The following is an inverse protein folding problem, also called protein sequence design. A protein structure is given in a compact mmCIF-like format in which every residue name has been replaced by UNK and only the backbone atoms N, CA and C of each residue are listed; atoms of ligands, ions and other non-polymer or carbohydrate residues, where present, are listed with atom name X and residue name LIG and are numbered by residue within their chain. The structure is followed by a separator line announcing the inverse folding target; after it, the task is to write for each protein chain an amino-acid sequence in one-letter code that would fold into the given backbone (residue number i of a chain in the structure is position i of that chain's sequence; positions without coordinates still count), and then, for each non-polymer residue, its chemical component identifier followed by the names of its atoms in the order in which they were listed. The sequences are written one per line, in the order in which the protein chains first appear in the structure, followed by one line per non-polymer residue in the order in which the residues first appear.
data_IF_649327838330
#
_entry.id   IF_649327838330
#
_cell.length_a   1.000
_cell.length_b   1.000
_cell.length_c   1.000
_cell.angle_alpha   90.00
_cell.angle_beta   90.00
_cell.angle_gamma   90.00
#
_symmetry.space_group_name_H-M   'P 1'
#
loop_
_entity.id
_entity.type
_entity.pdbx_description
1 polymer ?
#
# COMPACT_ATOMS: atom_id res chain seq x y z
N UNK A 1 17.09 -2.92 2.71
CA UNK A 1 17.04 -2.51 3.99
C UNK A 1 17.10 -1.02 3.83
N UNK A 2 16.37 0.02 4.58
CA UNK A 2 16.16 1.10 4.79
C UNK A 2 16.43 1.82 5.87
N UNK A 3 17.01 3.24 6.05
CA UNK A 3 17.16 3.73 6.88
C UNK A 3 16.32 4.97 7.82
N UNK A 4 15.70 5.26 6.55
CA UNK A 4 14.40 6.00 6.70
C UNK A 4 13.30 5.40 7.25
N UNK A 5 12.42 6.30 8.05
CA UNK A 5 11.39 6.25 8.93
C UNK A 5 10.02 6.99 8.58
N UNK A 6 8.73 6.47 8.69
CA UNK A 6 7.80 7.32 8.74
C UNK A 6 7.75 8.39 9.79
N UNK A 7 6.49 9.91 9.66
CA UNK A 7 6.79 10.54 10.42
C UNK A 7 5.72 10.43 11.34
N UNK A 8 6.32 10.70 12.67
CA UNK A 8 4.98 10.43 14.02
C UNK A 8 4.02 10.98 14.19
N UNK A 9 3.08 11.18 13.08
CA UNK A 9 2.19 11.89 13.08
C UNK A 9 0.88 10.83 13.04
N UNK A 10 -0.08 10.65 14.13
CA UNK A 10 -0.07 12.01 15.31
C UNK A 10 0.63 11.78 16.67
N UNK A 11 1.61 12.64 16.73
CA UNK A 11 2.37 12.63 18.09
C UNK A 11 1.60 12.28 19.66
N UNK A 12 0.55 12.84 19.59
CA UNK A 12 -0.39 13.02 20.50
C UNK A 12 -0.98 11.33 20.98
N UNK A 13 -1.04 10.77 19.99
CA UNK A 13 -1.35 9.16 20.14
C UNK A 13 -0.33 8.54 21.05
N UNK A 14 1.25 8.92 20.71
CA UNK A 14 2.91 8.31 21.42
C UNK A 14 2.08 8.13 23.02
N UNK A 15 2.31 7.35 23.82
CA UNK A 15 2.84 6.57 25.39
C UNK A 15 4.00 7.24 25.72
N UNK A 16 5.14 7.11 24.84
CA UNK A 16 6.46 7.82 24.90
C UNK A 16 7.37 8.65 23.72
N UNK A 17 7.71 9.39 23.94
CA UNK A 17 8.46 10.00 22.84
C UNK A 17 9.14 9.36 21.55
N UNK A 18 8.01 9.59 20.64
CA UNK A 18 8.72 8.90 19.10
C UNK A 18 9.77 8.73 19.02
N UNK A 19 11.01 9.67 19.02
CA UNK A 19 12.33 9.47 18.21
C UNK A 19 13.38 9.40 19.82
N UNK A 20 12.81 8.81 20.71
CA UNK A 20 13.54 8.59 22.01
C UNK A 20 12.75 6.60 22.42
N UNK A 21 14.37 6.34 21.90
CA UNK A 21 14.16 4.60 22.37
C UNK A 21 13.60 4.22 23.90
N UNK A 22 12.25 3.86 24.47
CA UNK A 22 11.64 3.57 25.20
C UNK A 22 11.52 1.70 25.40
N UNK A 23 12.79 1.29 26.79
CA UNK A 23 11.70 0.06 26.85
C UNK A 23 10.66 0.09 27.86
N UNK A 24 9.49 -1.10 27.63
CA UNK A 24 8.63 -0.89 28.56
C UNK A 24 8.35 -2.16 28.61
N UNK A 25 7.56 -2.76 29.19
CA UNK A 25 7.23 -4.49 29.36
C UNK A 25 7.96 -5.47 28.65
N UNK A 26 9.14 -5.47 28.42
CA UNK A 26 10.08 -6.30 27.50
C UNK A 26 10.17 -5.75 26.32
N UNK A 27 9.41 -5.05 25.47
CA UNK A 27 9.39 -3.96 24.37
C UNK A 27 10.35 -3.01 24.14
N UNK A 28 10.42 -3.00 23.17
CA UNK A 28 11.21 -1.75 22.98
C UNK A 28 10.22 -0.42 21.94
N UNK A 29 9.90 0.66 22.38
CA UNK A 29 9.27 1.68 21.27
C UNK A 29 9.87 2.73 21.28
N UNK A 30 9.45 3.49 19.96
CA UNK A 30 9.68 4.14 19.06
C UNK A 30 10.19 3.95 17.84
N UNK A 31 10.02 4.88 17.04
CA UNK A 31 9.75 5.21 15.48
C UNK A 31 11.49 4.59 14.69
N UNK A 32 11.00 3.23 14.06
CA UNK A 32 11.79 2.72 13.40
C UNK A 32 12.60 1.69 13.87
N UNK A 33 11.91 1.34 14.93
CA UNK A 33 12.06 -0.14 16.07
C UNK A 33 12.16 -0.97 14.94
N UNK A 34 10.58 -1.54 14.86
CA UNK A 34 10.26 -2.68 14.11
C UNK A 34 10.55 -2.43 12.11
N UNK A 35 10.25 -1.03 11.67
CA UNK A 35 10.35 -0.95 10.58
C UNK A 35 11.05 0.68 10.04
N UNK A 36 12.71 0.77 9.65
CA UNK A 36 13.11 -1.01 9.74
C UNK A 36 14.92 -0.86 10.43
N UNK A 37 14.94 -0.12 11.46
CA UNK A 37 16.52 0.23 11.52
C UNK A 37 16.56 -0.63 13.26
N UNK A 38 16.01 -1.48 13.80
CA UNK A 38 15.50 -2.85 14.21
C UNK A 38 15.93 -4.04 14.17
N UNK A 39 15.80 -4.31 12.47
CA UNK A 39 16.22 -5.43 11.67
C UNK A 39 17.83 -5.20 11.44
N UNK A 40 18.22 -3.73 11.14
CA UNK A 40 19.60 -3.69 10.28
C UNK A 40 19.89 -3.60 11.59
N UNK A 41 20.12 -3.53 12.98
CA UNK A 41 20.89 -3.79 14.22
C UNK A 41 20.79 -4.96 14.56
N UNK A 42 19.94 -5.79 14.77
CA UNK A 42 19.87 -7.27 14.79
C UNK A 42 20.92 -8.18 13.90
N UNK A 43 20.76 -7.74 12.18
CA UNK A 43 21.47 -8.78 11.30
C UNK A 43 23.16 -7.72 11.47
N UNK A 44 23.46 -6.69 12.06
CA UNK A 44 25.35 -6.17 12.22
C UNK A 44 25.24 -6.99 13.34
N UNK A 45 24.55 -6.99 14.31
CA UNK A 45 24.90 -8.01 15.67
C UNK A 45 25.17 -9.43 15.80
N UNK A 46 24.31 -10.11 14.60
CA UNK A 46 24.40 -11.78 14.52
C UNK A 46 25.74 -11.46 13.46
N UNK A 47 25.82 -10.96 12.35
CA UNK A 47 27.14 -10.92 11.72
C UNK A 47 28.14 -10.81 12.50
N UNK A 48 28.51 -9.61 13.38
CA UNK A 48 29.15 -9.59 14.48
C UNK A 48 29.95 -11.11 15.30
N UNK A 49 28.51 -11.30 15.90
CA UNK A 49 28.84 -12.36 16.55
C UNK A 49 29.33 -13.36 15.55
N UNK A 50 28.89 -14.09 14.71
CA UNK A 50 29.82 -14.78 13.66
C UNK A 50 30.93 -14.62 13.35
N UNK A 51 31.33 -13.31 13.26
CA UNK A 51 32.60 -12.69 12.74
C UNK A 51 33.64 -13.01 14.19
N UNK A 52 33.35 -12.38 15.43
CA UNK A 52 33.67 -12.66 16.59
C UNK A 52 34.21 -14.18 16.70
N UNK A 53 33.37 -15.22 16.52
CA UNK A 53 32.97 -17.02 16.38
C UNK A 53 34.10 -17.40 15.58
N UNK A 54 34.53 -16.72 14.34
CA UNK A 54 35.23 -17.04 13.48
C UNK A 54 34.14 -18.16 12.97
N UNK A 55 32.93 -18.00 12.72
CA UNK A 55 32.09 -19.24 12.32
C UNK A 55 31.25 -18.68 10.86
N UNK A 56 31.90 -16.83 10.47
CA UNK A 56 31.53 -16.44 9.26
C UNK A 56 31.74 -17.03 8.11
N UNK A 57 31.19 -17.90 7.66
CA UNK A 57 31.93 -18.93 5.91
C UNK A 57 31.74 -17.82 4.64
N UNK A 58 30.75 -16.67 4.63
CA UNK A 58 30.49 -16.26 3.27
C UNK A 58 30.68 -14.72 4.00
N UNK A 59 31.13 -14.38 2.45
CA UNK A 59 31.06 -12.66 2.08
C UNK A 59 29.70 -12.26 2.84
N UNK A 60 29.31 -11.08 3.21
CA UNK A 60 28.57 -10.72 3.90
C UNK A 60 28.14 -8.73 2.70
N UNK A 61 27.52 -8.51 2.16
CA UNK A 61 27.00 -7.50 1.59
C UNK A 61 25.74 -6.53 1.99
N UNK A 62 26.51 -5.32 2.85
CA UNK A 62 24.96 -4.79 3.10
C UNK A 62 24.79 -3.65 2.08
N UNK A 63 23.69 -3.63 1.48
CA UNK A 63 22.72 -2.42 0.78
C UNK A 63 21.45 -1.91 1.34
N UNK A 64 21.89 -0.45 1.75
CA UNK A 64 21.18 0.00 2.39
C UNK A 64 20.48 0.83 1.77
N UNK A 65 19.13 1.64 1.76
CA UNK A 65 18.59 2.78 1.07
C UNK A 65 17.92 3.93 2.30
N UNK A 66 17.62 4.79 1.83
CA UNK A 66 17.30 6.22 2.80
C UNK A 66 15.76 6.57 2.27
N UNK A 67 15.36 6.17 1.44
CA UNK A 67 14.27 6.40 0.32
C UNK A 67 13.46 5.60 0.37
N UNK A 68 13.11 4.52 1.12
CA UNK A 68 11.82 3.49 1.01
C UNK A 68 10.40 4.17 1.34
N UNK A 69 10.58 4.46 2.62
CA UNK A 69 9.14 5.24 3.41
C UNK A 69 8.58 6.31 2.00
N UNK A 70 9.54 6.96 1.07
CA UNK A 70 9.41 8.08 0.31
C UNK A 70 9.15 7.48 -0.97
N UNK A 71 9.13 5.96 -0.75
CA UNK A 71 8.83 4.93 -2.86
C UNK A 71 10.07 4.51 -3.63
N UNK A 72 11.19 4.87 -3.06
CA UNK A 72 12.47 4.69 -3.53
C UNK A 72 13.24 4.96 -4.88
N UNK A 73 12.81 6.71 -5.07
CA UNK A 73 12.69 7.02 -6.25
C UNK A 73 14.29 6.87 -7.32
N UNK A 74 15.06 6.72 -6.24
CA UNK A 74 16.76 6.88 -6.95
C UNK A 74 16.93 5.39 -6.40
N UNK A 75 16.56 4.70 -5.72
CA UNK A 75 16.89 3.50 -5.34
C UNK A 75 17.58 2.78 -7.01
N UNK A 76 16.57 2.24 -7.73
CA UNK A 76 16.33 2.02 -8.79
C UNK A 76 17.44 2.39 -9.74
N UNK A 77 18.06 3.74 -9.99
CA UNK A 77 18.63 3.92 -10.59
C UNK A 77 20.25 3.77 -10.03
N UNK A 78 20.21 3.88 -8.86
CA UNK A 78 21.70 3.30 -7.90
C UNK A 78 22.16 1.91 -8.16
N UNK A 79 20.98 0.96 -8.05
CA UNK A 79 21.11 -0.39 -8.74
C UNK A 79 22.02 -0.75 -9.70
N UNK A 80 21.21 0.40 -11.08
CA UNK A 80 21.89 0.01 -12.20
C UNK A 80 23.84 0.52 -12.22
N UNK A 81 23.83 1.43 -11.08
CA UNK A 81 25.58 1.62 -11.15
C UNK A 81 26.26 0.77 -10.63
N UNK A 82 25.16 -0.52 -9.33
CA UNK A 82 25.89 -1.48 -8.82
C UNK A 82 25.92 -2.46 -9.58
N UNK A 83 25.40 -2.57 -11.00
CA UNK A 83 25.04 -3.96 -11.82
C UNK A 83 26.00 -5.08 -11.26
N UNK A 84 27.05 -4.65 -12.01
CA UNK A 84 29.00 -5.84 -11.97
C UNK A 84 29.25 -6.58 -10.35
N UNK A 85 28.87 -5.39 -9.50
CA UNK A 85 29.39 -6.02 -7.97
C UNK A 85 28.48 -6.66 -7.62
N UNK A 86 26.74 -6.01 -7.75
CA UNK A 86 25.92 -7.15 -7.62
C UNK A 86 25.23 -8.68 -8.44
N UNK A 87 25.64 -8.65 -9.39
CA UNK A 87 25.83 -9.94 -10.05
C UNK A 87 26.96 -11.04 -9.46
N UNK A 88 27.85 -10.41 -9.02
CA UNK A 88 28.61 -11.35 -7.60
C UNK A 88 27.81 -11.51 -6.07
N UNK A 89 26.71 -11.21 -6.08
CA UNK A 89 26.14 -11.96 -5.02
C UNK A 89 25.13 -13.20 -5.26
N UNK A 90 25.27 -13.97 -4.75
CA UNK A 90 24.60 -15.60 -4.69
C UNK A 90 23.55 -15.01 -4.75
N UNK A 91 22.72 -14.81 -3.71
CA UNK A 91 21.54 -14.57 -2.82
C UNK A 91 21.44 -13.10 -2.12
N UNK A 92 19.67 -12.90 -2.45
CA UNK A 92 19.40 -11.70 -2.11
C UNK A 92 18.89 -11.81 -0.52
N UNK A 93 18.70 -10.93 0.95
CA UNK A 93 18.33 -11.23 1.73
C UNK A 93 17.31 -10.26 2.37
N UNK A 94 15.90 -9.78 2.54
CA UNK A 94 15.39 -8.53 2.90
C UNK A 94 14.78 -9.03 4.17
N UNK A 95 14.78 -8.05 5.88
CA UNK A 95 14.47 -8.63 6.93
C UNK A 95 13.27 -7.34 7.00
N UNK A 96 13.07 -7.06 6.22
CA UNK A 96 12.01 -5.80 6.21
C UNK A 96 10.64 -6.18 6.42
N UNK A 97 10.21 -7.77 7.42
CA UNK A 97 8.71 -8.39 7.35
C UNK A 97 8.69 -8.77 8.75
N UNK A 98 7.51 -9.04 8.40
CA UNK A 98 6.85 -9.22 9.93
C UNK A 98 6.79 -11.16 10.02
N UNK A 99 6.81 -11.25 11.89
CA UNK A 99 6.36 -12.51 12.01
C UNK A 99 5.12 -12.89 11.62
N UNK A 100 4.69 -14.61 12.02
CA UNK A 100 3.62 -15.27 11.17
C UNK A 100 3.04 -14.84 12.83
N UNK A 101 3.30 -15.36 13.97
CA UNK A 101 2.62 -15.32 14.97
C UNK A 101 4.06 -15.06 16.06
N UNK A 102 3.38 -14.52 16.99
CA UNK A 102 4.78 -14.35 18.64
C UNK A 102 5.27 -16.26 18.31
N UNK A 103 6.55 -15.98 18.53
CA UNK A 103 7.63 -17.10 18.43
C UNK A 103 7.85 -18.52 17.04
N UNK A 104 6.44 -17.60 15.89
CA UNK A 104 6.62 -18.27 14.59
C UNK A 104 7.28 -17.91 13.64
N UNK A 105 8.66 -17.87 13.08
CA UNK A 105 8.90 -16.80 12.06
C UNK A 105 8.21 -17.55 10.87
N UNK A 106 8.43 -16.48 9.76
CA UNK A 106 7.58 -16.55 8.82
C UNK A 106 8.71 -16.32 7.66
N UNK A 107 8.88 -17.14 6.48
CA UNK A 107 9.62 -16.54 5.00
C UNK A 107 8.72 -16.01 3.94
N UNK A 108 8.91 -14.83 3.81
CA UNK A 108 7.66 -13.98 3.02
C UNK A 108 8.96 -14.74 1.82
N UNK A 109 7.92 -14.88 0.46
CA UNK A 109 8.83 -15.10 -0.48
C UNK A 109 8.29 -14.57 -1.92
N UNK A 110 7.50 -12.76 -1.77
CA UNK A 110 6.67 -12.35 -2.26
C UNK A 110 6.13 -11.76 -1.75
N UNK A 111 6.02 -10.12 -2.34
CA UNK A 111 5.29 -9.16 -2.14
C UNK A 111 4.49 -8.57 -3.17
N UNK A 112 3.11 -7.57 -3.34
CA UNK A 112 2.61 -6.97 -3.94
C UNK A 112 3.01 -6.40 -4.32
N UNK A 113 3.05 -5.66 -5.84
CA UNK A 113 3.20 -4.08 -6.43
C UNK A 113 2.41 -3.52 -5.65
N UNK A 114 2.28 -1.99 -6.16
CA UNK A 114 1.57 -0.86 -5.82
C UNK A 114 1.70 -0.01 -6.74
N UNK A 115 0.52 0.66 -7.23
CA UNK A 115 0.23 1.95 -7.97
C UNK A 115 -0.34 2.82 -7.67
N UNK A 116 -0.28 4.22 -7.05
CA UNK A 116 -0.88 5.36 -6.47
C UNK A 116 -1.17 6.34 -7.38
N UNK A 117 -2.59 6.75 -7.01
CA UNK A 117 -2.66 7.56 -8.52
C UNK A 117 -3.84 8.96 -7.26
N UNK A 118 -3.45 10.45 -7.84
CA UNK A 118 -3.79 11.39 -7.60
C UNK A 118 -5.38 11.46 -8.65
N UNK A 119 -6.60 11.95 -8.73
CA UNK A 119 -7.24 12.47 -9.09
C UNK A 119 -8.06 13.85 -8.26
N UNK A 120 -8.34 14.57 -9.46
CA UNK A 120 -8.84 15.96 -9.68
C UNK A 120 -9.80 15.92 -10.99
N UNK A 121 -11.39 15.69 -10.52
CA UNK A 121 -12.19 16.93 -11.10
C UNK A 121 -11.99 18.26 -10.69
N UNK A 122 -12.68 19.02 -11.99
CA UNK A 122 -12.54 19.93 -11.81
C UNK A 122 -14.01 20.60 -13.11
N UNK A 123 -15.03 21.12 -12.77
CA UNK A 123 -15.98 21.22 -13.17
C UNK A 123 -16.66 22.90 -13.47
N UNK A 124 -15.47 23.93 -12.59
CA UNK A 124 -15.65 25.57 -12.89
C UNK A 124 -14.50 26.42 -12.24
N UNK A 125 -14.76 27.63 -12.26
CA UNK A 125 -13.15 28.10 -11.85
C UNK A 125 -13.82 28.54 -10.17
N UNK A 126 -14.61 28.54 -9.43
CA UNK A 126 -15.28 28.95 -8.25
C UNK A 126 -16.68 28.12 -7.74
N UNK A 127 -17.21 27.73 -6.76
CA UNK A 127 -18.08 26.90 -5.72
C UNK A 127 -19.72 27.99 -6.63
N UNK A 128 -20.44 27.04 -6.78
CA UNK A 128 -21.86 27.43 -7.02
C UNK A 128 -22.91 27.51 -6.38
N UNK A 129 -23.75 28.31 -6.66
CA UNK A 129 -24.45 28.58 -5.52
C UNK A 129 -26.17 27.05 -5.94
N UNK A 130 -26.43 25.89 -4.92
CA UNK A 130 -26.63 24.78 -5.76
C UNK A 130 -27.62 24.81 -5.81
N UNK A 131 -29.03 26.15 -5.58
CA UNK A 131 -30.24 26.30 -5.65
C UNK A 131 -30.29 27.18 -7.42
N UNK A 132 -29.19 27.30 -7.79
CA UNK A 132 -29.76 27.95 -9.13
C UNK A 132 -28.75 26.82 -9.92
N UNK A 133 -27.61 26.73 -9.59
CA UNK A 133 -26.97 25.93 -10.70
C UNK A 133 -27.13 24.20 -10.53
N UNK A 134 -28.01 23.49 -9.93
CA UNK A 134 -28.56 22.29 -9.58
C UNK A 134 -28.97 21.54 -10.69
N UNK A 135 -28.59 20.66 -10.98
CA UNK A 135 -29.21 19.65 -11.82
C UNK A 135 -28.54 20.69 -13.66
N UNK A 136 -28.65 21.57 -13.19
CA UNK A 136 -27.83 22.63 -14.69
C UNK A 136 -26.05 21.97 -14.76
N UNK A 137 -25.47 22.32 -13.68
CA UNK A 137 -24.06 22.15 -13.86
C UNK A 137 -23.40 20.84 -13.24
N UNK A 138 -22.39 19.72 -13.55
CA UNK A 138 -22.20 18.57 -12.50
C UNK A 138 -21.91 18.92 -11.74
N UNK A 139 -22.08 17.90 -10.32
CA UNK A 139 -21.35 17.98 -9.23
C UNK A 139 -19.90 17.01 -8.91
N UNK A 140 -18.80 17.43 -8.85
CA UNK A 140 -17.46 16.86 -8.92
C UNK A 140 -17.61 16.03 -8.13
N UNK A 141 -17.99 15.77 -7.08
CA UNK A 141 -18.11 14.97 -5.76
C UNK A 141 -18.91 14.08 -6.50
N UNK A 142 -19.90 14.04 -6.90
CA UNK A 142 -20.91 13.23 -7.64
C UNK A 142 -20.51 12.58 -8.70
N UNK A 143 -19.60 12.96 -9.65
CA UNK A 143 -19.15 12.31 -10.98
C UNK A 143 -17.72 11.41 -10.32
N UNK A 144 -17.06 11.49 -9.41
CA UNK A 144 -15.77 10.95 -8.28
C UNK A 144 -16.95 9.52 -7.55
N UNK A 145 -18.02 9.80 -6.97
CA UNK A 145 -18.69 8.63 -6.46
C UNK A 145 -19.11 7.88 -7.18
N UNK A 146 -19.72 8.43 -8.15
CA UNK A 146 -20.09 7.40 -9.63
C UNK A 146 -19.08 6.06 -10.55
N UNK A 147 -18.27 7.46 -10.74
CA UNK A 147 -16.79 6.45 -11.23
C UNK A 147 -16.39 5.47 -10.17
N UNK A 148 -16.26 5.89 -8.78
CA UNK A 148 -16.08 4.52 -8.06
C UNK A 148 -16.18 3.39 -7.51
N UNK A 149 -18.24 3.88 -7.48
CA UNK A 149 -19.07 2.87 -8.10
C UNK A 149 -19.13 2.34 -9.20
N UNK A 150 -18.43 2.14 -10.48
CA UNK A 150 -18.16 1.32 -11.46
C UNK A 150 -16.58 0.41 -11.24
N UNK A 151 -15.91 1.40 -10.75
CA UNK A 151 -14.78 0.30 -10.80
C UNK A 151 -14.47 -0.54 -9.63
N UNK A 152 -15.54 -0.94 -8.48
CA UNK A 152 -15.63 -1.94 -7.64
C UNK A 152 -16.78 -1.93 -7.29
N UNK A 153 -17.21 -3.25 -7.14
CA UNK A 153 -18.40 -3.90 -6.71
C UNK A 153 -18.15 -4.01 -5.33
N UNK A 154 -18.48 -2.96 -4.25
CA UNK A 154 -18.32 -3.26 -2.73
C UNK A 154 -19.23 -4.33 -2.24
N UNK A 155 -19.70 -4.90 -2.89
CA UNK A 155 -20.40 -6.63 -2.19
C UNK A 155 -19.51 -7.55 -2.14
N UNK A 156 -18.86 -7.58 -3.70
CA UNK A 156 -17.78 -8.65 -3.77
C UNK A 156 -16.37 -8.50 -3.99
N UNK A 157 -15.95 -7.58 -3.50
CA UNK A 157 -15.27 -6.33 -3.67
C UNK A 157 -14.20 -7.05 -4.96
N UNK A 158 -14.79 -6.92 -5.89
CA UNK A 158 -14.28 -7.16 -7.53
C UNK A 158 -14.40 -5.90 -8.16
N UNK A 159 -12.73 -5.97 -8.53
CA UNK A 159 -12.57 -4.85 -9.47
C UNK A 159 -13.30 -5.13 -10.61
N UNK A 160 -13.82 -4.02 -11.35
CA UNK A 160 -14.94 -4.02 -12.67
C UNK A 160 -14.41 -3.39 -13.99
N UNK A 161 -12.58 -2.96 -13.90
CA UNK A 161 -11.91 -2.53 -14.58
C UNK A 161 -11.83 -3.55 -15.88
N UNK A 162 -12.06 -3.28 -16.62
CA UNK A 162 -11.83 -4.20 -18.39
C UNK A 162 -10.64 -4.41 -18.10
N UNK A 163 -10.94 -5.71 -18.15
CA UNK A 163 -8.91 -6.53 -18.32
C UNK A 163 -7.78 -6.50 -17.45
N UNK A 164 -8.53 -5.89 -15.58
CA UNK A 164 -8.22 -5.25 -14.49
C UNK A 164 -7.37 -6.89 -14.22
N UNK A 165 -7.53 -8.41 -14.38
CA UNK A 165 -7.70 -9.59 -13.77
C UNK A 165 -6.87 -10.52 -15.35
N UNK A 166 -6.81 -9.90 -16.40
CA UNK A 166 -6.07 -10.50 -17.54
C UNK A 166 -4.99 -10.89 -17.27
N UNK A 167 -3.96 -10.64 -16.99
CA UNK A 167 -2.86 -10.71 -16.56
C UNK A 167 -2.03 -11.42 -15.36
N UNK A 168 -3.44 -11.74 -14.39
CA UNK A 168 -3.86 -11.83 -12.99
C UNK A 168 -3.64 -14.13 -13.34
N UNK A 169 -2.25 -14.54 -12.60
CA UNK A 169 -1.88 -16.05 -13.07
C UNK A 169 -2.89 -16.35 -12.21
N UNK A 170 -3.81 -18.23 -12.48
CA UNK A 170 -4.50 -19.23 -11.87
C UNK A 170 -2.93 -19.85 -10.89
N UNK A 171 -3.41 -19.88 -9.91
CA UNK A 171 -3.07 -20.55 -8.63
C UNK A 171 -2.93 -22.03 -8.76
N UNK A 172 -1.76 -22.94 -8.81
CA UNK A 172 -2.31 -24.32 -8.88
C UNK A 172 -2.52 -24.93 -7.29
N UNK A 173 -2.97 -25.82 -7.65
CA UNK A 173 -3.57 -26.49 -6.58
C UNK A 173 -2.91 -26.97 -4.98
N UNK A 174 -1.93 -26.79 -5.61
CA UNK A 174 -0.53 -27.72 -4.66
C UNK A 174 -0.19 -26.19 -3.96
N UNK A 175 -0.28 -25.29 -4.79
CA UNK A 175 0.48 -23.80 -4.09
C UNK A 175 -0.86 -23.22 -2.72
N UNK A 176 -2.20 -23.44 -3.95
CA UNK A 176 -3.42 -22.99 -2.56
C UNK A 176 -3.55 -23.98 -1.78
N UNK A 177 -2.83 -25.27 -1.80
CA UNK A 177 -3.08 -26.55 -0.21
C UNK A 177 -1.44 -25.66 0.09
N UNK A 178 -0.98 -25.75 0.07
CA UNK A 178 0.57 -24.66 0.96
C UNK A 178 -0.23 -23.34 1.40
N UNK A 179 -0.54 -22.52 0.52
CA UNK A 179 -1.38 -21.65 1.34
C UNK A 179 -2.26 -21.84 2.62
N UNK A 180 -3.51 -22.41 1.96
CA UNK A 180 -4.34 -22.85 3.27
C UNK A 180 -4.03 -23.21 4.36
N UNK A 181 -2.96 -24.32 4.56
CA UNK A 181 -1.87 -24.75 5.62
C UNK A 181 -1.98 -24.00 6.58
N UNK A 182 -1.62 -22.71 6.31
CA UNK A 182 -1.04 -21.14 6.85
C UNK A 182 -1.84 -20.25 6.62
N UNK A 183 -3.41 -19.99 6.56
CA UNK A 183 -4.49 -19.65 6.84
C UNK A 183 -5.13 -19.14 7.66
N UNK A 184 -5.36 -17.97 8.03
CA UNK A 184 -5.85 -17.65 9.07
C UNK A 184 -7.53 -18.15 9.28
N UNK A 185 -8.09 -18.33 10.20
CA UNK A 185 -10.01 -18.82 10.40
C UNK A 185 -10.25 -16.91 9.82
N UNK A 186 -11.45 -17.23 9.21
CA UNK A 186 -12.28 -15.88 8.97
C UNK A 186 -12.29 -15.30 9.96
N UNK A 187 -12.54 -15.98 11.37
CA UNK A 187 -12.86 -15.38 12.92
C UNK A 187 -12.09 -14.95 13.68
N UNK A 188 -10.07 -15.05 13.59
CA UNK A 188 -9.16 -15.17 13.25
C UNK A 188 -8.84 -13.50 12.97
N UNK A 189 -9.08 -13.81 12.07
CA UNK A 189 -8.78 -12.84 10.51
C UNK A 189 -9.42 -11.03 10.78
N UNK A 190 -10.73 -11.62 11.21
CA UNK A 190 -12.10 -10.54 10.92
C UNK A 190 -11.62 -9.82 12.70
N UNK A 191 -10.96 -10.66 13.72
CA UNK A 191 -11.37 -10.36 14.83
C UNK A 191 -9.47 -9.10 15.10
N UNK A 192 -8.34 -10.26 14.47
CA UNK A 192 -7.16 -9.39 13.97
C UNK A 192 -7.45 -7.76 13.26
N UNK A 193 -8.32 -7.71 12.15
CA UNK A 193 -8.99 -6.60 11.61
C UNK A 193 -9.52 -5.51 12.27
N UNK A 194 -10.43 -6.26 13.43
CA UNK A 194 -11.18 -5.04 14.12
C UNK A 194 -12.45 -4.69 12.91
N UNK A 195 -12.62 -5.97 12.30
CA UNK A 195 -13.43 -5.81 11.38
C UNK A 195 -15.18 -6.09 11.61
N UNK A 196 -16.07 -5.15 11.12
CA UNK A 196 -17.58 -5.68 11.38
C UNK A 196 -18.26 -7.10 10.21
N UNK A 197 -17.64 -6.82 9.18
CA UNK A 197 -17.73 -8.00 8.45
C UNK A 197 -16.25 -8.16 7.58
N UNK A 198 -16.42 -9.46 7.16
CA UNK A 198 -15.38 -9.87 5.45
C UNK A 198 -16.41 -9.89 4.70
N UNK A 199 -15.14 -9.95 3.33
CA UNK A 199 -15.65 -10.14 1.89
C UNK A 199 -15.13 -10.99 1.46
N UNK A 200 -15.57 -12.21 0.73
CA UNK A 200 -14.91 -13.36 0.03
C UNK A 200 -15.13 -12.31 -1.76
N UNK A 201 -14.06 -12.41 -2.02
CA UNK A 201 -13.27 -12.25 -3.51
C UNK A 201 -13.68 -13.71 -4.35
N UNK A 202 -14.32 -13.88 -5.06
CA UNK A 202 -14.23 -15.41 -5.98
C UNK A 202 -14.37 -16.59 -5.45
N UNK A 203 -15.10 -16.31 -4.32
CA UNK A 203 -15.40 -17.63 -3.30
C UNK A 203 -13.78 -17.97 -2.48
N UNK A 204 -12.89 -17.08 -2.62
CA UNK A 204 -11.54 -17.30 -1.99
C UNK A 204 -11.56 -17.05 -0.42
N UNK A 205 -11.03 -17.79 0.78
CA UNK A 205 -11.49 -17.19 2.35
C UNK A 205 -10.46 -15.81 2.32
N UNK A 206 -11.28 -14.98 2.72
CA UNK A 206 -10.83 -13.17 3.26
C UNK A 206 -9.22 -13.43 3.47
N UNK A 207 -8.99 -14.40 4.46
CA UNK A 207 -7.05 -14.13 4.31
C UNK A 207 -6.10 -14.40 3.18
N UNK A 208 -6.59 -15.45 2.09
CA UNK A 208 -6.02 -15.51 1.24
C UNK A 208 -6.30 -14.37 0.25
N UNK A 209 -7.04 -13.85 -0.08
CA UNK A 209 -7.56 -12.68 -1.16
C UNK A 209 -6.48 -11.84 -1.46
N UNK A 210 -6.28 -10.80 -0.22
CA UNK A 210 -5.24 -10.26 -0.77
C UNK A 210 -3.82 -10.37 -1.13
N UNK A 211 -3.51 -11.78 -1.12
CA UNK A 211 -2.39 -12.34 -1.23
C UNK A 211 -2.22 -13.33 -2.69
N UNK A 212 -3.54 -13.35 -3.14
CA UNK A 212 -3.43 -13.99 -4.31
C UNK A 212 -4.21 -12.97 -5.60
N UNK A 213 -4.49 -11.78 -5.08
CA UNK A 213 -5.53 -11.09 -5.91
C UNK A 213 -5.35 -9.95 -5.71
N UNK A 214 -5.22 -9.04 -6.83
CA UNK A 214 -4.82 -7.84 -6.94
C UNK A 214 -6.24 -6.87 -6.25
N UNK A 215 -6.01 -5.33 -5.60
CA UNK A 215 -7.09 -5.02 -4.99
C UNK A 215 -7.07 -3.73 -5.67
N UNK A 216 -8.43 -2.77 -5.71
CA UNK A 216 -8.20 -1.11 -5.92
C UNK A 216 -8.74 -0.51 -4.41
N UNK A 217 -8.12 0.33 -3.99
CA UNK A 217 -8.79 0.93 -2.42
C UNK A 217 -8.58 2.36 -2.61
N UNK A 218 -9.41 3.27 -2.08
CA UNK A 218 -9.40 4.86 -1.75
C UNK A 218 -9.14 5.12 -0.74
N UNK A 219 -8.14 5.81 -0.59
CA UNK A 219 -7.25 6.13 0.65
C UNK A 219 -7.94 8.09 1.22
N UNK A 220 -8.52 8.21 0.11
CA UNK A 220 -8.86 10.39 0.70
C UNK A 220 -10.02 10.62 -0.53
N UNK A 221 -10.86 11.32 -0.24
CA UNK A 221 -11.91 12.30 -1.08
C UNK A 221 -11.84 13.28 -0.25
N UNK A 222 -11.96 13.87 -1.00
CA UNK A 222 -12.19 15.75 -0.81
C UNK A 222 -12.44 16.43 -1.64
N UNK A 223 -13.88 17.05 -1.04
CA UNK A 223 -15.15 17.99 -1.87
C UNK A 223 -16.01 19.17 -1.05
N UNK A 224 -16.21 20.12 -2.07
CA UNK A 224 -17.16 21.26 -1.10
C UNK A 224 -16.73 21.32 1.12
N UNK A 225 -17.88 21.74 1.24
CA UNK A 225 -17.74 21.94 2.33
C UNK A 225 -18.05 20.71 3.13
N UNK A 226 -17.35 20.66 4.19
CA UNK A 226 -16.88 19.60 5.39
C UNK A 226 -16.83 20.27 6.77
N UNK A 227 -16.62 21.21 6.76
CA UNK A 227 -16.92 21.93 8.31
C UNK A 227 -18.43 21.56 9.06
N UNK A 228 -18.62 22.44 10.19
CA UNK A 228 -20.21 22.14 11.05
C UNK A 228 -21.01 23.31 10.55
N UNK A 229 -22.40 22.37 10.36
CA UNK A 229 -23.97 23.32 9.63
C UNK A 229 -23.70 22.96 8.07
N UNK A 230 -24.99 23.57 7.40
CA UNK A 230 -24.96 23.45 5.78
C UNK A 230 -24.42 24.68 5.16
N UNK A 231 -24.10 24.49 4.40
CA UNK A 231 -23.61 25.55 3.19
C UNK A 231 -24.14 24.12 1.18
N UNK A 232 -24.87 25.31 1.28
CA UNK A 232 -25.72 25.25 -0.16
C UNK A 232 -25.09 25.37 -1.57
N UNK A 233 -23.71 24.93 -1.62
CA UNK A 233 -23.11 25.03 -2.74
C UNK A 233 -23.00 23.61 -4.02
N UNK A 234 -22.63 23.68 -5.08
CA UNK A 234 -21.92 22.58 -5.72
C UNK A 234 -20.32 23.09 -5.68
N UNK A 235 -19.81 22.48 -5.33
CA UNK A 235 -18.29 22.44 -5.13
C UNK A 235 -17.42 22.98 -6.86
N UNK A 236 -16.54 23.15 -6.95
CA UNK A 236 -15.68 23.66 -8.66
C UNK A 236 -14.83 21.83 -8.50
N UNK A 237 -14.44 21.78 -7.52
CA UNK A 237 -13.61 20.58 -7.51
C UNK A 237 -13.36 19.45 -6.48
N UNK A 238 -13.39 18.35 -7.17
CA UNK A 238 -13.24 17.01 -6.40
C UNK A 238 -11.75 16.58 -6.42
N UNK A 239 -11.22 16.40 -5.01
CA UNK A 239 -10.36 15.21 -5.23
C UNK A 239 -10.19 14.03 -4.47
N UNK A 240 -9.45 12.56 -5.07
CA UNK A 240 -9.63 11.47 -4.62
C UNK A 240 -7.69 11.20 -5.02
N UNK A 241 -8.12 10.36 -3.77
CA UNK A 241 -6.28 9.76 -3.67
C UNK A 241 -6.84 7.82 -3.11
N UNK A 242 -5.97 6.93 -4.11
CA UNK A 242 -6.31 5.73 -4.58
C UNK A 242 -5.21 5.04 -4.98
N UNK A 243 -5.55 3.65 -4.83
CA UNK A 243 -4.16 3.16 -5.35
C UNK A 243 -4.58 1.51 -5.65
N UNK A 244 -3.82 0.78 -6.54
CA UNK A 244 -3.84 -0.73 -7.09
C UNK A 244 -2.63 -1.46 -6.08
N UNK A 245 -3.33 -2.34 -5.52
CA UNK A 245 -2.05 -3.77 -5.32
C UNK A 245 -2.14 -4.71 -6.68
N UNK A 246 -0.45 -5.02 -7.28
CA UNK A 246 -0.64 -5.35 -7.95
C UNK A 246 -0.95 -7.01 -7.89
N UNK A 247 -0.45 -8.15 -8.19
CA UNK A 247 0.22 -9.52 -8.36
C UNK A 247 1.31 -9.95 -9.52
N UNK A 248 1.48 -10.99 -9.33
CA UNK A 248 2.63 -11.43 -10.27
C UNK A 248 1.96 -11.50 -11.54
N UNK A 249 2.72 -10.75 -12.60
CA UNK A 249 2.56 -10.43 -13.70
C UNK A 249 1.82 -9.31 -14.57
N UNK A 250 1.49 -8.63 -13.35
CA UNK A 250 0.90 -7.01 -13.83
C UNK A 250 1.56 -6.14 -14.04
N UNK A 251 1.80 -4.93 -15.06
CA UNK A 251 2.48 -5.08 -15.69
C UNK A 251 1.96 -3.16 -15.00
N UNK A 252 2.53 -2.11 -14.11
CA UNK A 252 2.32 -0.82 -13.89
C UNK A 252 1.84 -0.39 -14.97
N UNK A 253 2.39 -0.26 -16.59
CA UNK A 253 2.21 1.01 -17.35
C UNK A 253 0.49 0.53 -17.95
N UNK A 254 0.78 -1.06 -18.12
CA UNK A 254 -1.59 -1.43 -18.47
C UNK A 254 -1.81 -1.57 -17.85
N UNK A 255 -1.73 -1.06 -16.15
CA UNK A 255 -2.61 -0.74 -15.06
C UNK A 255 -2.92 0.81 -14.93
N UNK A 256 -1.69 1.69 -15.42
CA UNK A 256 -1.60 3.57 -15.63
C UNK A 256 -2.85 3.17 -17.04
N UNK A 257 -1.99 2.80 -18.10
CA UNK A 257 -3.24 2.58 -18.92
C UNK A 257 -4.70 2.89 -19.05
N UNK A 258 -5.28 1.64 -18.10
CA UNK A 258 -6.11 1.12 -17.62
C UNK A 258 -7.16 2.60 -16.84
N UNK A 259 -6.11 2.69 -16.04
CA UNK A 259 -6.35 4.03 -15.54
C UNK A 259 -6.18 5.46 -15.69
N UNK A 260 -5.89 5.43 -17.21
CA UNK A 260 -5.26 7.02 -17.78
C UNK A 260 -7.02 8.03 -17.51
N UNK A 261 -6.52 8.19 -16.69
CA UNK A 261 -7.91 9.39 -16.41
C UNK A 261 -6.70 10.88 -16.54
N UNK A 262 -6.09 10.60 -17.71
CA UNK A 262 -5.64 11.75 -18.41
C UNK A 262 -6.87 13.09 -18.17
N UNK A 263 -6.52 13.29 -16.97
CA UNK A 263 -7.28 14.95 -16.75
C UNK A 263 -8.75 14.86 -17.49
N UNK A 264 -9.38 14.39 -16.91
CA UNK A 264 -10.92 14.67 -17.18
C UNK A 264 -11.40 16.07 -16.98
N UNK A 265 -10.94 17.27 -17.49
CA UNK A 265 -11.34 18.42 -18.73
C UNK A 265 -12.91 18.36 -18.89
N UNK A 266 -13.41 17.74 -18.02
CA UNK A 266 -14.90 17.44 -18.96
C UNK A 266 -15.82 18.53 -19.27
N UNK A 267 -14.99 19.69 -19.10
CA UNK A 267 -15.46 20.84 -19.63
C UNK A 267 -14.57 22.11 -19.55
N UNK A 268 -13.07 21.45 -20.06
CA UNK A 268 -12.68 22.93 -20.64
C UNK A 268 -13.27 23.75 -21.64
N UNK A 269 -14.01 24.49 -21.26
CA UNK A 269 -14.88 25.64 -22.33
C UNK A 269 -12.79 27.03 -22.42
N UNK A 270 -12.21 26.61 -23.62
CA UNK A 270 -11.79 27.48 -23.92
C UNK A 270 -12.66 28.95 -24.45
N UNK A 271 -12.46 30.41 -24.14
CA UNK A 271 -13.11 31.44 -24.48
C UNK A 271 -13.43 31.09 -25.85
#
# INVERSE_FOLDING_TARGET
MEDDVQPEDPVREWDSEPFVLTQKNGRFYGRGTADNKGHIIQNIAAIEELVSTQSLKNTIVFLIEGEEETGSENFASYIETLKKELMKVDVFFITDVEMYKKNIPMIIYALRGLVYFELQVCVGERDMHSGVYGNAIPNPAQIVCDLFAQMKDVRTGEVQIPGFYDDVRKISAKEMELLFKNAMSDVEFQSDAGAYSLTSLRGVAPYLAPKIFPSLDIHGFESGFTGEGPKTIIPATARAKFSCRLVEHQDVKKVDQFLQLKSFSVFSGNP
#
